data_IF_432084509562
#
_entry.id   IF_432084509562
#
_cell.length_a   1.000
_cell.length_b   1.000
_cell.length_c   1.000
_cell.angle_alpha   90.00
_cell.angle_beta   90.00
_cell.angle_gamma   90.00
#
_symmetry.space_group_name_H-M   'P 1'
#
loop_
_entity.id
_entity.type
_entity.pdbx_description
1 polymer ?
#
# COMPACT_ATOMS: atom_id res chain seq x y z
N UNK A 1 7.14 -3.96 29.35
CA UNK A 1 8.51 -4.05 29.48
C UNK A 1 8.05 -5.29 28.12
N UNK A 2 8.43 -4.07 27.06
CA UNK A 2 8.78 -5.10 26.10
C UNK A 2 9.96 -6.22 26.23
N UNK A 3 9.53 -7.38 25.82
CA UNK A 3 10.59 -8.38 25.80
C UNK A 3 11.32 -7.59 23.78
N UNK A 4 12.45 -7.66 23.69
CA UNK A 4 12.71 -7.28 22.94
C UNK A 4 12.82 -8.50 21.76
N UNK A 5 11.95 -8.71 21.01
CA UNK A 5 11.66 -9.90 20.18
C UNK A 5 12.96 -9.54 19.43
N UNK A 6 13.62 -10.85 19.12
CA UNK A 6 15.06 -10.80 18.78
C UNK A 6 14.18 -10.59 17.07
N UNK A 7 14.40 -9.84 16.41
CA UNK A 7 14.31 -10.23 14.58
C UNK A 7 14.31 -11.29 14.23
N UNK A 8 13.39 -12.24 13.06
CA UNK A 8 13.32 -13.51 12.88
C UNK A 8 14.99 -13.78 11.71
N UNK A 9 15.34 -14.58 11.80
CA UNK A 9 16.78 -15.03 11.48
C UNK A 9 16.51 -16.60 10.31
N UNK A 10 17.20 -16.05 9.11
CA UNK A 10 17.59 -17.29 8.13
C UNK A 10 17.37 -18.90 8.48
N UNK A 11 18.44 -18.78 9.38
CA UNK A 11 17.98 -19.79 10.67
C UNK A 11 16.47 -20.25 11.17
N UNK A 12 15.61 -19.16 11.71
CA UNK A 12 14.62 -20.04 12.06
C UNK A 12 13.18 -20.10 10.99
N UNK A 13 13.95 -19.30 9.83
CA UNK A 13 12.97 -19.90 8.81
C UNK A 13 13.30 -21.06 8.29
N UNK A 14 14.36 -21.55 8.14
CA UNK A 14 14.69 -23.07 7.73
C UNK A 14 14.56 -23.98 8.99
N UNK A 15 14.33 -23.64 10.23
CA UNK A 15 13.18 -24.59 10.84
C UNK A 15 12.24 -24.43 10.57
N UNK A 16 11.38 -23.21 10.52
CA UNK A 16 9.63 -23.36 10.33
C UNK A 16 9.59 -24.17 8.99
N UNK A 17 10.72 -24.24 7.89
CA UNK A 17 10.49 -25.25 6.37
C UNK A 17 10.41 -26.17 7.43
N UNK A 18 11.09 -26.70 7.66
CA UNK A 18 11.62 -28.31 8.15
C UNK A 18 10.41 -28.84 8.54
N UNK A 19 9.93 -27.59 9.57
CA UNK A 19 8.95 -28.33 10.18
C UNK A 19 8.07 -28.61 9.72
N UNK A 20 7.26 -27.68 8.90
CA UNK A 20 5.83 -27.31 7.85
C UNK A 20 5.34 -27.69 6.70
N UNK A 21 6.75 -27.62 5.86
CA UNK A 21 6.93 -27.60 5.10
C UNK A 21 8.25 -28.62 4.17
N UNK A 22 8.16 -29.72 4.48
CA UNK A 22 9.78 -30.71 4.33
C UNK A 22 9.72 -30.90 2.85
N UNK A 23 8.68 -30.91 2.05
CA UNK A 23 9.12 -30.89 0.70
C UNK A 23 10.10 -29.42 -0.06
N UNK A 24 9.99 -28.16 1.04
CA UNK A 24 10.99 -26.92 0.63
C UNK A 24 12.04 -27.16 1.44
N UNK A 25 12.50 -28.03 2.19
CA UNK A 25 13.89 -28.48 2.82
C UNK A 25 15.06 -28.35 1.99
N UNK A 26 15.67 -27.52 2.27
CA UNK A 26 17.70 -27.58 1.20
C UNK A 26 17.89 -26.54 0.84
N UNK A 27 16.95 -25.25 0.03
CA UNK A 27 17.22 -24.12 -0.58
C UNK A 27 17.75 -23.57 0.39
N UNK A 28 18.84 -22.37 0.28
CA UNK A 28 19.48 -21.35 0.99
C UNK A 28 18.33 -20.23 0.99
N UNK A 29 18.31 -20.13 2.32
CA UNK A 29 17.70 -19.19 2.95
C UNK A 29 18.25 -17.62 2.98
N UNK A 30 17.80 -16.45 2.62
CA UNK A 30 18.54 -15.40 2.79
C UNK A 30 17.68 -14.28 2.86
N UNK A 31 18.31 -13.55 4.02
CA UNK A 31 17.42 -12.05 3.97
C UNK A 31 17.35 -10.89 2.97
N UNK A 32 16.60 -10.38 2.89
CA UNK A 32 15.99 -9.86 1.65
C UNK A 32 16.39 -7.84 2.83
N UNK A 33 17.09 -7.46 2.07
CA UNK A 33 18.00 -6.30 2.69
C UNK A 33 17.45 -5.51 2.10
N UNK A 34 17.43 -3.63 1.78
CA UNK A 34 16.59 -3.32 3.68
C UNK A 34 15.37 -4.10 3.27
N UNK A 35 15.34 -5.01 5.14
CA UNK A 35 13.96 -5.50 5.23
C UNK A 35 12.59 -4.09 5.39
N UNK A 36 11.12 -5.00 4.93
CA UNK A 36 10.31 -4.31 4.75
C UNK A 36 9.70 -4.42 6.21
N UNK A 37 8.90 -3.47 6.09
CA UNK A 37 8.19 -2.41 7.59
C UNK A 37 7.27 -3.32 8.21
N UNK A 38 6.22 -4.20 7.42
CA UNK A 38 5.31 -4.72 7.50
C UNK A 38 5.80 -6.59 8.27
N UNK A 39 6.11 -6.51 6.99
CA UNK A 39 7.00 -8.24 6.96
C UNK A 39 8.76 -8.25 7.03
N UNK A 40 8.90 -9.40 7.42
CA UNK A 40 10.62 -9.85 7.24
C UNK A 40 10.78 -10.47 6.16
N UNK A 41 11.10 -10.40 4.98
CA UNK A 41 11.11 -11.22 3.82
C UNK A 41 12.91 -11.85 3.93
N UNK A 42 12.57 -13.41 3.30
CA UNK A 42 13.77 -14.16 3.09
C UNK A 42 13.67 -15.07 2.14
N UNK A 43 14.51 -14.57 0.94
CA UNK A 43 14.58 -15.45 -0.22
C UNK A 43 14.72 -17.24 -0.02
N UNK A 44 13.92 -17.74 -0.52
CA UNK A 44 14.47 -19.28 -0.09
C UNK A 44 14.45 -19.86 -2.14
N UNK A 45 15.60 -20.01 -1.65
CA UNK A 45 16.30 -20.62 -3.36
C UNK A 45 16.32 -19.58 -4.48
N UNK A 46 15.75 -19.68 -5.46
CA UNK A 46 15.54 -18.97 -6.55
C UNK A 46 13.98 -18.69 -6.92
N UNK A 47 13.14 -19.37 -6.35
CA UNK A 47 11.98 -19.31 -7.12
C UNK A 47 10.48 -18.98 -5.50
N UNK A 48 11.09 -19.07 -4.81
CA UNK A 48 10.08 -18.44 -3.41
C UNK A 48 11.14 -17.33 -2.58
N UNK A 49 9.87 -16.81 -1.93
CA UNK A 49 10.22 -16.05 -0.32
C UNK A 49 9.09 -16.60 0.53
N UNK A 50 9.45 -16.43 2.03
CA UNK A 50 9.09 -16.01 3.40
C UNK A 50 9.06 -14.81 3.34
N UNK A 51 7.65 -15.14 3.95
CA UNK A 51 7.05 -13.50 4.80
C UNK A 51 6.79 -13.68 5.63
N UNK A 52 7.16 -13.14 6.92
CA UNK A 52 7.01 -13.13 8.82
C UNK A 52 6.46 -11.24 9.15
N UNK A 53 5.42 -11.78 9.58
CA UNK A 53 5.10 -10.36 9.72
C UNK A 53 5.99 -10.20 11.14
N UNK A 54 6.17 -8.26 11.22
CA UNK A 54 7.41 -7.60 12.07
C UNK A 54 6.74 -7.25 13.34
N UNK A 55 5.23 -7.66 13.57
CA UNK A 55 4.52 -6.75 14.41
C UNK A 55 3.25 -8.03 14.49
N UNK A 56 2.46 -7.80 16.03
CA UNK A 56 1.38 -8.25 15.76
C UNK A 56 -0.20 -7.66 15.28
N UNK A 57 0.57 -6.00 15.09
CA UNK A 57 -0.31 -5.51 14.00
C UNK A 57 -0.61 -6.08 12.44
N UNK A 58 0.29 -6.80 11.69
CA UNK A 58 0.74 -6.89 10.62
C UNK A 58 0.04 -8.60 10.43
N UNK A 59 -0.32 -9.57 11.32
CA UNK A 59 -0.76 -10.42 11.40
C UNK A 59 -2.28 -10.39 10.22
N UNK A 60 -3.09 -9.89 10.63
CA UNK A 60 -4.93 -10.08 9.77
C UNK A 60 -4.12 -10.01 8.24
N UNK A 61 -2.96 -9.26 7.88
CA UNK A 61 -2.91 -9.31 6.95
C UNK A 61 -1.88 -10.91 6.01
N UNK A 62 -1.77 -10.89 6.67
CA UNK A 62 -1.60 -12.75 6.19
C UNK A 62 -2.35 -13.94 5.77
N UNK A 63 -3.19 -13.72 6.63
CA UNK A 63 -4.26 -15.11 6.80
C UNK A 63 -5.31 -13.95 5.21
N UNK A 64 -5.74 -12.72 5.30
CA UNK A 64 -6.45 -12.04 4.59
C UNK A 64 -5.96 -12.42 3.23
N UNK A 65 -4.71 -12.12 2.43
CA UNK A 65 -4.00 -12.31 1.58
C UNK A 65 -4.23 -13.84 1.12
N UNK A 66 -4.01 -14.80 1.66
CA UNK A 66 -4.00 -16.07 1.50
C UNK A 66 -5.47 -16.59 1.79
N UNK A 67 -6.57 -15.53 1.83
CA UNK A 67 -7.90 -16.03 1.61
C UNK A 67 -8.36 -15.52 0.19
N UNK A 68 -7.85 -13.98 -0.07
CA UNK A 68 -8.32 -13.69 -1.01
C UNK A 68 -7.91 -13.39 -2.31
N UNK A 69 -6.48 -13.19 -2.17
CA UNK A 69 -5.61 -12.96 -3.15
C UNK A 69 -5.89 -13.41 -4.59
N UNK A 70 -6.18 -15.20 -4.02
CA UNK A 70 -6.21 -15.62 -5.52
C UNK A 70 -7.47 -15.71 -6.11
N UNK A 71 -8.77 -14.77 -5.25
CA UNK A 71 -9.90 -14.43 -5.51
C UNK A 71 -9.86 -13.29 -6.78
N UNK A 72 -8.88 -12.43 -6.27
CA UNK A 72 -8.40 -10.89 -7.04
C UNK A 72 -7.74 -11.71 -8.09
N UNK A 73 -6.66 -12.18 -8.18
CA UNK A 73 -5.55 -12.15 -8.92
C UNK A 73 -5.46 -12.73 -10.48
N UNK A 74 -7.17 -13.84 -10.51
CA UNK A 74 -7.72 -14.12 -12.05
C UNK A 74 -8.52 -13.16 -12.47
N UNK A 75 -8.73 -11.79 -12.24
CA UNK A 75 -9.02 -10.80 -12.42
C UNK A 75 -8.46 -9.91 -13.01
N UNK A 76 -7.43 -9.49 -12.33
CA UNK A 76 -6.45 -8.61 -12.48
C UNK A 76 -5.69 -8.41 -13.82
N UNK A 77 -5.37 -7.40 -14.41
CA UNK A 77 -4.85 -6.90 -15.79
C UNK A 77 -2.75 -7.24 -15.37
N UNK A 78 -2.91 -7.14 -14.01
CA UNK A 78 -1.18 -7.09 -13.81
C UNK A 78 -1.33 -8.29 -12.67
N UNK A 79 -0.19 -8.99 -12.65
CA UNK A 79 0.49 -9.98 -11.55
C UNK A 79 0.68 -9.88 -10.50
N UNK A 80 0.10 -10.47 -9.34
CA UNK A 80 -0.10 -10.13 -8.01
C UNK A 80 0.72 -11.25 -7.06
N UNK A 81 0.57 -11.49 -6.07
CA UNK A 81 1.59 -12.11 -5.42
C UNK A 81 0.74 -13.85 -5.78
N UNK A 82 1.83 -14.52 -5.49
CA UNK A 82 1.41 -16.06 -5.50
C UNK A 82 1.63 -16.72 -4.32
N UNK A 83 0.78 -16.86 -4.02
CA UNK A 83 0.78 -17.79 -2.13
C UNK A 83 0.79 -19.34 -2.50
N UNK A 84 1.95 -20.00 -2.16
CA UNK A 84 2.48 -21.17 -2.12
C UNK A 84 1.83 -21.91 -0.87
N UNK A 85 2.21 -21.29 0.52
CA UNK A 85 1.88 -21.99 1.50
C UNK A 85 1.49 -20.63 2.21
N UNK A 86 0.76 -21.44 3.46
CA UNK A 86 0.66 -20.34 4.98
C UNK A 86 0.59 -21.54 5.96
N UNK A 87 1.81 -21.25 6.66
CA UNK A 87 2.10 -21.52 8.12
C UNK A 87 1.77 -20.94 9.26
N UNK A 88 1.62 -22.19 10.14
CA UNK A 88 1.82 -21.44 11.77
C UNK A 88 2.51 -20.95 12.38
N UNK A 89 2.39 -20.63 13.64
CA UNK A 89 3.75 -19.98 15.01
C UNK A 89 4.14 -21.87 15.25
N UNK A 90 5.41 -21.48 15.32
CA UNK A 90 6.29 -22.56 15.52
C UNK A 90 7.50 -22.87 16.09
N UNK A 91 8.28 -23.38 16.14
CA UNK A 91 9.93 -22.78 16.56
C UNK A 91 10.63 -21.88 16.79
N UNK A 92 9.43 -21.09 17.97
CA UNK A 92 9.91 -20.15 19.44
C UNK A 92 9.28 -18.29 18.29
N UNK A 93 8.47 -18.55 16.84
CA UNK A 93 8.27 -17.53 16.04
C UNK A 93 6.59 -17.95 16.39
N UNK A 94 6.03 -16.76 17.28
CA UNK A 94 4.25 -16.47 17.41
C UNK A 94 3.27 -16.31 16.77
N UNK A 95 3.88 -15.96 15.10
CA UNK A 95 2.37 -15.25 14.44
C UNK A 95 2.15 -16.65 13.25
N UNK A 96 1.36 -16.23 12.63
CA UNK A 96 1.33 -16.84 10.93
C UNK A 96 2.33 -16.63 10.35
N UNK A 97 2.62 -16.78 8.99
CA UNK A 97 3.57 -16.49 8.04
C UNK A 97 3.21 -17.32 6.89
N UNK A 98 3.60 -16.86 5.55
CA UNK A 98 3.66 -17.32 4.23
C UNK A 98 4.68 -17.57 3.56
N UNK A 99 4.24 -17.83 2.41
CA UNK A 99 5.46 -18.76 1.65
C UNK A 99 4.89 -17.90 0.41
N UNK A 100 5.74 -17.45 -0.43
CA UNK A 100 4.92 -16.58 -1.70
C UNK A 100 6.03 -17.22 -2.97
N UNK A 101 5.34 -17.44 -4.07
CA UNK A 101 6.71 -17.04 -5.55
C UNK A 101 7.01 -15.90 -5.23
N UNK A 102 8.13 -15.94 -6.11
CA UNK A 102 9.31 -14.73 -6.03
C UNK A 102 8.91 -14.08 -7.10
N UNK A 103 8.56 -12.58 -7.44
CA UNK A 103 8.07 -12.10 -8.63
C UNK A 103 9.36 -11.41 -9.01
N UNK A 104 10.24 -11.30 -10.21
CA UNK A 104 10.83 -10.68 -10.64
C UNK A 104 10.93 -8.87 -11.35
N UNK A 105 11.43 -8.39 -11.15
CA UNK A 105 11.56 -6.82 -11.73
C UNK A 105 12.06 -5.51 -10.50
N UNK A 106 12.18 -4.50 -11.33
CA UNK A 106 12.19 -3.80 -10.08
C UNK A 106 10.93 -2.76 -10.05
N UNK A 107 10.92 -2.48 -8.13
CA UNK A 107 9.99 -1.63 -8.01
C UNK A 107 10.02 0.34 -9.12
N UNK A 108 9.01 0.62 -8.93
CA UNK A 108 8.77 2.30 -9.47
C UNK A 108 9.91 2.76 -8.54
N UNK A 109 10.22 2.91 -7.16
CA UNK A 109 11.65 3.59 -6.99
C UNK A 109 12.44 3.60 -7.62
N UNK A 110 13.31 2.52 -8.09
CA UNK A 110 14.10 2.15 -8.65
C UNK A 110 14.32 1.52 -10.21
N UNK A 111 13.21 1.63 -10.77
CA UNK A 111 12.90 1.24 -12.21
C UNK A 111 13.30 2.68 -13.33
N UNK A 112 14.12 2.15 -14.15
CA UNK A 112 15.01 3.20 -15.49
C UNK A 112 13.81 2.71 -16.57
N UNK A 113 13.65 3.94 -17.45
CA UNK A 113 13.10 4.22 -18.31
C UNK A 113 11.81 3.57 -18.20
N UNK A 114 10.78 3.63 -17.54
CA UNK A 114 9.25 3.28 -17.39
C UNK A 114 8.71 4.17 -18.29
N UNK A 115 7.78 4.09 -19.11
CA UNK A 115 6.79 4.85 -19.56
C UNK A 115 5.60 5.62 -18.56
N UNK A 116 6.12 6.88 -18.22
CA UNK A 116 4.90 7.07 -17.36
C UNK A 116 3.74 7.26 -17.72
N UNK A 117 3.24 8.14 -19.22
CA UNK A 117 2.16 7.83 -19.29
C UNK A 117 1.62 6.33 -19.75
N UNK A 118 1.90 5.53 -20.14
CA UNK A 118 1.66 3.60 -19.91
C UNK A 118 1.16 3.45 -18.77
N UNK A 119 2.44 3.44 -17.96
CA UNK A 119 2.22 3.21 -16.71
C UNK A 119 0.78 3.80 -15.72
N UNK A 120 0.99 5.10 -16.23
CA UNK A 120 -0.83 5.58 -15.69
C UNK A 120 -1.91 5.06 -16.07
N UNK A 121 -2.04 4.55 -17.60
CA UNK A 121 -3.03 4.30 -17.79
C UNK A 121 -3.36 2.56 -17.13
N UNK A 122 -1.57 1.84 -17.30
CA UNK A 122 -2.10 0.58 -16.94
C UNK A 122 -2.11 0.25 -15.64
N UNK A 123 -2.19 1.43 -14.78
CA UNK A 123 -1.96 0.98 -13.37
C UNK A 123 -4.04 1.84 -12.92
N UNK A 124 -4.16 2.43 -13.61
CA UNK A 124 -5.71 3.61 -13.72
C UNK A 124 -6.31 1.93 -13.86
N UNK A 125 -6.32 1.38 -15.11
CA UNK A 125 -6.78 0.36 -15.37
C UNK A 125 -7.24 -1.01 -14.18
N UNK A 126 -5.63 -1.43 -13.84
CA UNK A 126 -5.85 -1.97 -12.85
C UNK A 126 -6.95 -2.03 -11.34
N UNK A 127 -6.67 -0.71 -11.47
CA UNK A 127 -7.07 0.05 -10.37
C UNK A 127 -8.98 -0.01 -10.78
N UNK A 128 -9.23 0.46 -11.45
CA UNK A 128 -10.84 -0.17 -12.55
C UNK A 128 -10.73 -2.10 -12.21
N UNK A 129 -9.81 -2.42 -12.83
CA UNK A 129 -10.47 -4.36 -12.40
C UNK A 129 -10.79 -4.60 -11.05
N UNK A 130 -9.64 -4.25 -10.33
CA UNK A 130 -9.85 -4.51 -8.88
C UNK A 130 -11.30 -3.85 -8.36
N UNK A 131 -12.07 -2.70 -8.69
CA UNK A 131 -12.84 -2.17 -8.43
C UNK A 131 -14.24 -3.33 -9.04
N UNK A 132 -13.77 -4.09 -10.13
CA UNK A 132 -15.11 -4.75 -10.83
C UNK A 132 -15.78 -5.80 -10.43
N UNK A 133 -14.14 -6.31 -9.34
CA UNK A 133 -14.14 -7.86 -8.77
C UNK A 133 -15.72 -8.09 -7.64
N UNK A 134 -16.33 -8.79 -7.59
CA UNK A 134 -17.37 -9.32 -6.51
C UNK A 134 -16.92 -8.55 -5.29
N UNK A 135 -17.15 -7.84 -4.32
CA UNK A 135 -17.33 -7.51 -3.14
C UNK A 135 -17.65 -7.71 -1.94
N UNK A 136 -18.40 -9.28 -2.43
CA UNK A 136 -19.53 -9.76 -1.44
C UNK A 136 -18.63 -11.35 -0.09
N UNK A 137 -18.61 -10.73 0.83
CA UNK A 137 -17.91 -11.73 1.42
C UNK A 137 -16.11 -10.63 2.20
N UNK A 138 -16.03 -9.98 1.75
CA UNK A 138 -14.63 -9.29 1.50
C UNK A 138 -14.95 -8.47 2.88
N UNK A 139 -13.45 -8.47 3.54
CA UNK A 139 -13.16 -7.63 5.01
C UNK A 139 -13.56 -6.23 5.02
N UNK A 140 -14.17 -5.43 5.70
CA UNK A 140 -15.12 -4.41 5.74
C UNK A 140 -13.51 -3.23 6.28
N UNK A 141 -12.76 -2.66 5.44
CA UNK A 141 -12.32 -1.32 6.00
C UNK A 141 -12.24 -1.20 7.26
N UNK A 142 -11.09 -1.20 8.42
CA UNK A 142 -11.13 -1.14 9.29
C UNK A 142 -9.98 -1.51 10.00
N UNK A 143 -9.62 -2.03 11.33
CA UNK A 143 -8.31 -2.30 12.13
C UNK A 143 -7.27 -2.55 11.21
N UNK A 144 -7.64 -3.86 10.90
CA UNK A 144 -6.97 -4.42 9.51
C UNK A 144 -5.96 -4.17 8.17
N UNK A 145 -6.93 -3.25 7.93
CA UNK A 145 -6.37 -1.82 6.77
C UNK A 145 -5.57 -0.76 7.65
N UNK A 146 -5.84 -0.32 8.90
CA UNK A 146 -5.22 0.85 9.43
C UNK A 146 -6.69 1.86 8.95
N UNK A 147 -7.72 1.65 8.79
CA UNK A 147 -8.61 1.79 8.51
C UNK A 147 -8.81 3.00 6.74
N UNK A 148 -7.75 1.99 6.13
CA UNK A 148 -7.68 2.41 4.97
C UNK A 148 -9.08 1.68 4.48
N UNK A 149 -9.35 2.90 3.43
CA UNK A 149 -11.11 2.47 2.77
C UNK A 149 -12.40 2.59 3.73
N UNK A 150 -11.95 3.49 4.84
CA UNK A 150 -12.97 3.77 5.94
C UNK A 150 -12.85 5.53 5.30
N UNK A 151 -14.12 6.21 6.16
CA UNK A 151 -14.46 7.04 6.38
C UNK A 151 -12.78 8.22 7.19
N UNK A 152 -12.81 9.30 5.92
CA UNK A 152 -11.53 10.30 6.34
C UNK A 152 -11.76 10.64 7.78
N UNK A 153 -12.46 10.98 8.32
CA UNK A 153 -13.13 11.50 9.60
C UNK A 153 -12.33 10.88 10.54
N UNK A 154 -11.90 9.47 10.49
CA UNK A 154 -10.97 8.70 11.14
C UNK A 154 -10.03 9.85 11.83
N UNK A 155 -9.24 10.18 10.71
CA UNK A 155 -8.31 10.83 10.96
C UNK A 155 -7.75 11.89 11.07
N UNK A 156 -9.15 12.69 11.37
CA UNK A 156 -9.63 14.73 11.61
C UNK A 156 -8.90 15.15 12.41
N UNK A 157 -8.87 14.58 13.71
CA UNK A 157 -8.29 14.67 14.44
C UNK A 157 -6.26 14.79 14.32
N UNK A 158 -6.11 13.90 13.73
CA UNK A 158 -4.11 14.05 14.03
C UNK A 158 -4.10 14.82 12.61
N UNK A 159 -5.18 15.05 11.36
CA UNK A 159 -4.09 15.92 10.29
C UNK A 159 -4.80 17.23 11.19
N UNK A 160 -5.95 17.99 11.86
CA UNK A 160 -5.96 18.81 12.72
C UNK A 160 -4.98 19.75 13.55
N UNK A 161 -4.66 18.34 14.35
CA UNK A 161 -3.37 18.84 15.19
C UNK A 161 -2.01 18.49 14.22
N UNK A 162 -1.60 17.69 13.20
CA UNK A 162 -0.69 18.33 12.17
C UNK A 162 -0.52 19.90 11.69
N UNK A 163 -1.96 20.20 11.11
CA UNK A 163 -1.97 21.86 10.56
C UNK A 163 -1.36 22.56 11.55
N UNK A 164 -2.28 22.54 12.97
CA UNK A 164 -1.78 23.39 13.98
C UNK A 164 -0.23 22.93 14.34
N UNK A 165 0.37 22.07 14.16
CA UNK A 165 2.17 22.14 14.73
C UNK A 165 3.46 22.69 13.42
N UNK A 166 1.95 22.77 12.53
CA UNK A 166 2.99 23.04 11.11
C UNK A 166 3.10 24.47 11.09
N UNK A 167 1.92 25.45 12.05
CA UNK A 167 1.69 26.70 11.78
C UNK A 167 3.08 27.26 11.83
N UNK A 168 3.90 27.46 12.52
CA UNK A 168 5.07 27.83 12.48
C UNK A 168 6.15 27.90 11.42
N UNK A 169 5.71 26.95 10.65
CA UNK A 169 6.92 26.38 9.59
C UNK A 169 6.38 26.40 8.40
N UNK A 170 5.20 26.29 8.07
CA UNK A 170 4.31 26.83 7.06
C UNK A 170 3.71 28.00 6.69
N UNK A 171 3.54 28.77 5.43
CA UNK A 171 2.79 30.50 5.37
C UNK A 171 1.43 30.34 6.15
N UNK A 172 0.81 30.89 6.29
CA UNK A 172 -0.74 31.05 6.33
C UNK A 172 -1.46 30.50 5.44
N UNK A 173 -1.03 31.13 4.34
CA UNK A 173 -2.40 30.53 3.11
C UNK A 173 -1.87 29.18 2.70
N UNK A 174 -0.61 28.48 2.82
CA UNK A 174 -0.25 26.95 2.57
C UNK A 174 -1.54 26.49 3.70
N UNK A 175 -1.33 26.73 5.09
CA UNK A 175 -1.82 26.17 6.28
C UNK A 175 -3.90 26.74 5.96
N UNK A 176 -4.10 27.67 5.41
CA UNK A 176 -5.46 27.87 4.90
C UNK A 176 -5.84 27.41 4.21
N UNK A 177 -5.09 27.05 2.76
CA UNK A 177 -5.28 26.03 1.39
C UNK A 177 -5.54 24.60 2.03
N UNK A 178 -5.09 23.85 3.09
CA UNK A 178 -4.43 22.70 3.32
C UNK A 178 -5.85 22.52 4.28
N UNK A 179 -6.32 23.36 4.99
CA UNK A 179 -7.04 22.76 6.07
C UNK A 179 -8.73 23.08 5.50
N UNK A 180 -8.98 23.77 3.96
CA UNK A 180 -9.75 23.76 3.41
C UNK A 180 -10.21 22.37 2.08
N UNK A 181 -8.78 21.87 1.69
CA UNK A 181 -8.71 20.67 0.72
C UNK A 181 -9.26 19.56 2.01
N UNK A 182 -8.96 19.19 3.35
CA UNK A 182 -9.40 18.64 4.40
C UNK A 182 -10.88 18.85 4.87
N UNK A 183 -11.14 20.39 4.71
CA UNK A 183 -12.47 20.23 4.95
C UNK A 183 -13.39 19.68 3.87
N UNK A 184 -12.94 19.96 3.01
CA UNK A 184 -14.29 19.25 1.23
C UNK A 184 -13.61 17.59 1.69
N UNK A 185 -13.06 17.24 1.72
CA UNK A 185 -12.56 15.54 1.62
C UNK A 185 -12.78 15.01 3.35
N UNK A 186 -13.23 15.70 4.12
CA UNK A 186 -14.35 14.78 5.65
C UNK A 186 -15.65 15.13 5.16
N UNK A 187 -16.16 16.24 4.36
CA UNK A 187 -17.38 16.07 4.36
C UNK A 187 -18.26 15.39 3.26
N UNK A 188 -16.97 14.83 2.48
CA UNK A 188 -17.12 13.77 1.36
C UNK A 188 -17.27 12.11 1.48
N UNK A 189 -18.38 11.55 1.08
CA UNK A 189 -18.36 10.11 1.28
C UNK A 189 -18.91 9.59 0.49
N UNK A 190 -18.14 8.00 0.34
CA UNK A 190 -18.45 6.72 -0.38
C UNK A 190 -20.13 6.82 -0.79
N UNK A 191 -20.61 6.86 -1.74
CA UNK A 191 -22.32 6.56 -1.52
C UNK A 191 -22.94 5.21 -2.36
N UNK A 192 -21.62 4.61 -3.09
CA UNK A 192 -22.24 3.43 -3.87
C UNK A 192 -22.05 2.50 -2.63
N UNK A 193 -21.85 0.84 -3.50
CA UNK A 193 -21.20 -0.06 -2.73
C UNK A 193 -20.20 -0.01 -2.76
N UNK A 194 -19.50 -0.55 -1.25
CA UNK A 194 -18.16 -0.70 -1.06
C UNK A 194 -17.62 -1.76 -2.21
N UNK A 195 -16.39 -1.38 -2.43
CA UNK A 195 -15.41 -1.97 -3.44
C UNK A 195 -14.08 -2.49 -2.74
N UNK A 196 -13.69 -3.07 -3.76
CA UNK A 196 -11.96 -3.57 -3.36
C UNK A 196 -11.15 -1.78 -3.47
N UNK A 197 -10.22 -2.40 -3.11
CA UNK A 197 -9.18 -0.99 -2.20
C UNK A 197 -8.00 -2.03 -2.13
N UNK A 198 -6.97 -1.60 -2.58
CA UNK A 198 -5.68 -2.33 -2.37
C UNK A 198 -4.89 -1.94 -1.04
N UNK A 199 -5.03 -0.44 -0.62
CA UNK A 199 -5.02 -0.10 0.34
C UNK A 199 -3.02 0.34 1.03
N UNK A 200 -2.37 0.20 -0.14
CA UNK A 200 -1.05 0.44 -0.36
C UNK A 200 -0.49 0.73 -1.27
N UNK A 201 -1.30 1.18 -2.01
CA UNK A 201 -0.50 1.41 -3.01
C UNK A 201 0.70 2.28 -3.50
N UNK A 202 1.66 1.81 -3.53
CA UNK A 202 2.94 2.98 -3.46
C UNK A 202 4.13 2.65 -4.41
N UNK A 203 4.89 3.74 -5.23
CA UNK A 203 5.72 3.16 -5.86
C UNK A 203 6.79 1.90 -5.36
N UNK A 204 7.08 1.45 -4.83
CA UNK A 204 7.49 0.22 -3.76
C UNK A 204 7.02 -0.84 -4.15
N UNK A 205 6.08 -0.54 -4.32
CA UNK A 205 5.16 -1.73 -4.21
C UNK A 205 4.18 -2.03 -5.74
N UNK A 206 4.95 -2.01 -6.96
CA UNK A 206 4.74 -1.60 -8.45
C UNK A 206 6.29 -2.09 -8.70
N UNK A 207 5.54 -3.15 -9.36
CA UNK A 207 7.04 -4.03 -10.05
C UNK A 207 7.04 -3.69 -11.71
N UNK A 208 8.39 -3.25 -12.29
CA UNK A 208 7.99 -3.36 -13.68
C UNK A 208 9.65 -4.22 -14.21
N UNK A 209 8.90 -4.32 -15.69
CA UNK A 209 10.48 -5.26 -16.37
C UNK A 209 10.42 -4.61 -17.38
N UNK A 210 11.09 -3.96 -18.72
CA UNK A 210 10.98 -4.08 -19.72
C UNK A 210 10.61 -2.61 -19.91
N UNK A 211 10.16 -1.24 -18.95
CA UNK A 211 9.66 -0.20 -19.16
C UNK A 211 8.11 -0.27 -19.49
N UNK A 212 8.17 -1.48 -18.75
CA UNK A 212 6.57 -1.73 -18.43
C UNK A 212 5.67 -2.31 -16.33
N UNK A 213 4.81 -1.82 -16.64
CA UNK A 213 4.24 -2.59 -15.23
C UNK A 213 3.81 -3.93 -14.94
N UNK A 214 4.59 -4.52 -14.53
CA UNK A 214 4.22 -6.18 -14.15
C UNK A 214 3.81 -6.70 -13.23
N UNK A 215 3.45 -6.28 -12.23
CA UNK A 215 2.69 -6.73 -10.94
C UNK A 215 2.50 -5.38 -10.21
N UNK A 216 1.68 -5.49 -9.11
CA UNK A 216 1.17 -5.00 -7.48
C UNK A 216 1.49 -6.04 -6.61
N UNK A 217 2.04 -5.67 -5.57
CA UNK A 217 2.71 -6.61 -4.37
C UNK A 217 1.82 -5.56 -2.97
N UNK A 218 1.99 -6.28 -2.22
CA UNK A 218 1.64 -6.12 -0.76
C UNK A 218 0.18 -6.18 -0.40
N UNK A 219 -1.12 -7.07 -0.59
CA UNK A 219 -2.17 -6.58 -0.11
C UNK A 219 -2.30 -7.25 1.12
N UNK A 220 -1.45 -6.44 2.01
CA UNK A 220 -2.02 -7.05 3.25
C UNK A 220 -2.33 -5.81 3.87
N UNK A 221 -3.15 -4.55 3.73
CA UNK A 221 -3.66 -3.74 3.73
C UNK A 221 -5.13 -3.95 3.21
N UNK A 222 -5.16 -5.06 1.87
CA UNK A 222 -6.78 -4.42 0.73
C UNK A 222 -7.94 -5.18 1.85
N UNK A 223 -8.68 -4.41 1.50
CA UNK A 223 -10.11 -4.74 1.66
C UNK A 223 -11.21 -4.23 0.93
N UNK A 224 -12.84 -3.92 1.59
CA UNK A 224 -13.40 -3.74 0.88
C UNK A 224 -14.30 -2.45 1.71
N UNK A 225 -14.56 -0.90 0.87
CA UNK A 225 -14.73 0.10 1.09
C UNK A 225 -14.98 1.37 0.29
N UNK A 226 -14.41 2.86 0.85
CA UNK A 226 -14.24 3.50 -0.07
C UNK A 226 -12.53 3.07 -1.08
N UNK A 227 -12.37 3.29 -2.09
CA UNK A 227 -11.20 3.21 -3.02
C UNK A 227 -10.27 4.45 -3.20
N UNK A 228 -10.75 5.37 -2.54
CA UNK A 228 -10.01 6.35 -3.00
C UNK A 228 -8.98 6.66 -2.28
N UNK A 229 -8.47 5.86 -1.14
CA UNK A 229 -7.05 5.55 -0.47
C UNK A 229 -5.92 5.06 -1.36
N UNK A 230 -6.47 4.23 -2.56
CA UNK A 230 -5.33 3.67 -3.55
C UNK A 230 -4.76 4.68 -4.34
N UNK A 231 -5.94 6.05 -4.79
CA UNK A 231 -5.21 7.15 -5.41
C UNK A 231 -4.40 8.42 -5.14
N UNK A 232 -4.07 8.02 -4.06
CA UNK A 232 -2.49 8.78 -3.41
C UNK A 232 -1.35 8.97 -4.56
N UNK A 233 -1.37 8.05 -4.93
CA UNK A 233 -0.21 7.96 -6.10
C UNK A 233 -0.34 8.79 -7.28
N UNK A 234 -1.83 9.36 -7.55
CA UNK A 234 -1.57 10.53 -8.50
C UNK A 234 -0.43 11.76 -8.10
N UNK A 235 0.31 11.52 -6.66
CA UNK A 235 0.61 13.09 -6.23
C UNK A 235 2.16 12.66 -6.28
N UNK A 236 1.96 11.28 -5.51
CA UNK A 236 3.38 11.01 -4.97
C UNK A 236 4.22 10.01 -6.00
N UNK A 237 3.58 10.28 -7.26
CA UNK A 237 4.70 9.22 -8.52
C UNK A 237 4.16 9.54 -9.58
N UNK A 238 3.15 10.30 -10.02
CA UNK A 238 2.82 10.63 -11.07
C UNK A 238 2.78 12.12 -11.16
N UNK A 239 3.41 12.99 -12.32
CA UNK A 239 3.72 14.39 -12.66
C UNK A 239 2.84 14.95 -14.14
N UNK A 240 2.07 15.87 -13.57
CA UNK A 240 1.69 16.72 -15.22
C UNK A 240 0.28 15.92 -16.07
N UNK A 241 0.97 15.72 -17.17
CA UNK A 241 0.07 14.96 -17.98
C UNK A 241 -0.32 13.86 -17.62
N UNK A 242 0.60 12.91 -16.68
CA UNK A 242 0.37 11.15 -16.44
C UNK A 242 -0.53 11.38 -15.38
N UNK A 243 -0.82 12.51 -14.40
CA UNK A 243 -1.86 12.54 -13.21
C UNK A 243 -3.05 12.12 -14.13
N UNK A 244 -3.33 13.25 -15.19
CA UNK A 244 -4.83 13.04 -15.67
C UNK A 244 -5.03 12.17 -16.47
N UNK A 245 -3.73 11.36 -16.78
CA UNK A 245 -3.96 9.62 -18.09
C UNK A 245 -4.44 9.03 -17.08
N UNK A 246 -3.58 8.69 -15.72
CA UNK A 246 -4.34 7.97 -14.55
C UNK A 246 -5.61 8.22 -14.05
N UNK A 247 -5.74 9.22 -13.88
CA UNK A 247 -7.39 9.81 -13.54
C UNK A 247 -8.56 9.48 -13.96
N UNK A 248 -8.22 9.56 -15.55
CA UNK A 248 -8.69 9.28 -16.67
C UNK A 248 -9.32 8.20 -17.03
N UNK A 249 -8.41 6.87 -17.08
CA UNK A 249 -8.03 5.47 -16.53
C UNK A 249 -8.62 4.95 -15.37
N UNK A 250 -8.53 5.73 -14.47
CA UNK A 250 -9.50 5.58 -12.94
C UNK A 250 -10.51 5.30 -13.08
N UNK A 251 -11.38 6.62 -13.94
CA UNK A 251 -12.87 6.72 -13.72
C UNK A 251 -13.85 7.17 -12.84
N UNK A 252 -13.22 7.72 -11.61
CA UNK A 252 -14.05 8.07 -11.04
C UNK A 252 -14.67 9.59 -10.32
N UNK A 253 -15.60 9.97 -9.95
CA UNK A 253 -15.84 10.92 -9.95
C UNK A 253 -15.17 11.88 -9.07
N UNK A 254 -15.75 13.48 -9.12
CA UNK A 254 -14.91 14.74 -8.61
C UNK A 254 -14.46 15.06 -7.17
N UNK A 255 -16.16 13.83 -6.46
CA UNK A 255 -16.30 13.54 -5.06
C UNK A 255 -15.14 12.57 -4.15
N UNK A 256 -14.49 11.51 -5.20
CA UNK A 256 -13.66 10.54 -4.54
C UNK A 256 -12.18 11.16 -5.24
N UNK A 257 -12.30 11.91 -5.80
CA UNK A 257 -11.06 12.63 -5.98
C UNK A 257 -10.71 13.46 -4.57
N UNK A 258 -11.79 14.10 -3.97
CA UNK A 258 -11.75 15.18 -3.16
C UNK A 258 -10.89 14.57 -1.88
N UNK A 259 -11.66 13.49 -1.57
CA UNK A 259 -11.29 12.25 -0.64
C UNK A 259 -9.29 11.68 -0.81
N UNK A 260 -9.46 11.65 -1.96
CA UNK A 260 -8.19 10.93 -2.35
C UNK A 260 -6.87 11.63 -2.06
N UNK A 261 -7.25 13.03 -2.92
CA UNK A 261 -6.89 14.28 -2.39
C UNK A 261 -6.75 14.48 -0.54
N UNK A 262 -7.80 14.50 -0.15
CA UNK A 262 -7.61 14.24 1.56
C UNK A 262 -6.51 13.28 2.15
N UNK A 263 -6.30 11.93 1.70
CA UNK A 263 -5.90 11.44 1.96
C UNK A 263 -4.23 11.18 1.65
N UNK A 264 -4.07 11.78 0.48
CA UNK A 264 -2.46 12.38 0.26
C UNK A 264 -1.83 13.37 0.96
N UNK A 265 -2.69 14.71 1.44
CA UNK A 265 -2.66 15.48 1.99
C UNK A 265 -2.37 14.82 3.67
N UNK A 266 -2.88 14.19 4.26
CA UNK A 266 -3.22 13.77 5.85
C UNK A 266 -1.96 13.11 6.12
N UNK A 267 -1.31 12.26 4.86
CA UNK A 267 0.01 11.54 5.09
C UNK A 267 1.21 12.45 4.75
N UNK A 268 1.01 13.60 3.91
CA UNK A 268 2.07 14.67 3.85
C UNK A 268 2.01 15.48 4.89
N UNK A 269 1.18 15.71 5.90
CA UNK A 269 1.45 16.71 6.94
C UNK A 269 1.59 15.54 8.26
N UNK A 270 1.39 14.28 8.51
CA UNK A 270 1.80 13.43 9.01
C UNK A 270 3.52 13.20 9.21
N UNK A 271 3.77 12.44 8.08
CA UNK A 271 5.12 12.92 7.63
C UNK A 271 5.88 13.80 8.14
N UNK A 272 5.80 15.11 7.37
CA UNK A 272 6.49 16.35 7.72
C UNK A 272 6.48 16.64 8.80
N UNK A 273 5.34 16.31 10.03
CA UNK A 273 5.46 16.98 11.26
C UNK A 273 6.92 15.78 11.90
N UNK A 274 6.62 14.56 11.52
CA UNK A 274 7.53 13.71 11.93
C UNK A 274 8.77 13.82 11.52
N UNK A 275 8.94 14.85 11.05
CA UNK A 275 10.23 15.50 10.32
C UNK A 275 11.42 14.08 10.11
N UNK A 276 10.93 13.24 9.74
CA UNK A 276 11.91 12.35 8.87
C UNK A 276 12.39 12.20 7.69
N UNK A 277 13.58 11.46 7.18
CA UNK A 277 14.12 10.73 5.93
C UNK A 277 13.65 11.33 5.01
N UNK A 278 12.14 11.37 4.76
CA UNK A 278 11.27 11.47 3.92
C UNK A 278 10.51 12.83 3.92
N UNK A 279 10.74 13.37 4.77
CA UNK A 279 10.33 15.32 4.82
C UNK A 279 10.45 16.31 3.80
N UNK A 280 11.72 15.84 3.24
CA UNK A 280 11.67 16.98 1.87
C UNK A 280 10.58 15.95 0.67
N UNK A 281 10.33 15.41 0.52
CA UNK A 281 9.46 14.64 -0.38
C UNK A 281 8.33 14.59 -0.09
N UNK A 282 7.76 14.66 0.84
CA UNK A 282 6.35 15.20 1.61
C UNK A 282 5.92 16.67 1.40
N UNK A 283 6.83 17.31 1.55
CA UNK A 283 6.50 18.47 1.00
C UNK A 283 6.42 18.97 -0.13
N UNK A 284 7.49 18.38 -1.15
CA UNK A 284 6.98 18.24 -2.65
C UNK A 284 5.27 17.81 -2.42
N UNK A 285 4.88 16.55 -2.31
CA UNK A 285 3.87 15.52 -2.17
C UNK A 285 2.68 17.09 -1.75
N UNK A 286 2.80 17.59 -0.38
CA UNK A 286 1.66 18.52 0.23
C UNK A 286 1.81 19.18 -1.03
N UNK A 287 2.66 20.22 -2.17
CA UNK A 287 2.80 21.27 -2.49
C UNK A 287 1.81 20.90 -4.11
N UNK A 288 2.16 19.89 -4.67
CA UNK A 288 1.46 19.04 -6.07
C UNK A 288 0.09 19.01 -5.24
N UNK A 289 -0.55 17.98 -4.30
CA UNK A 289 -1.41 18.59 -3.66
C UNK A 289 -2.23 19.67 -3.69
N UNK A 290 -1.54 20.71 -2.97
CA UNK A 290 -2.46 21.99 -3.33
C UNK A 290 -2.44 23.11 -4.81
N UNK A 291 -1.98 22.33 -5.78
CA UNK A 291 -1.82 22.99 -7.16
C UNK A 291 -2.26 22.25 -7.36
N UNK A 292 -2.62 21.02 -7.58
CA UNK A 292 -3.75 20.44 -8.75
C UNK A 292 -4.51 19.10 -8.06
N UNK A 293 -5.50 19.60 -8.26
CA UNK A 293 -6.87 18.73 -7.38
C UNK A 293 -7.33 17.62 -7.78
N UNK A 294 -6.97 17.30 -9.50
CA UNK A 294 -7.14 16.17 -10.17
C UNK A 294 -8.59 16.35 -10.58
N UNK A 295 -8.96 17.13 -11.62
CA UNK A 295 -10.62 16.91 -12.06
C UNK A 295 -10.99 16.07 -12.81
N UNK A 296 -11.42 14.68 -12.45
CA UNK A 296 -12.02 14.21 -13.34
C UNK A 296 -13.78 14.63 -13.95
#
# INVERSE_FOLDING_TARGET
MSSLRSEPSEDLVQRLLTAQFPNLEGPVVTAVEPGGNDNRTFRVGEELSVRLPSAQAYVAGIEKEHRWLPRLADRLPLQTPVLEGLGIPGEGYPWPWSIHRWMTGSDLTTATEVDGRRAARDLGEFLSELRAVDAHGGPAAGEHSFFRGASLTRYDGETRSALAALSSMLSRETIAAAAQIWDVAVDSEWDAQPVWFHGDLSAGNILADDGRLTAVIDFGTCGVGDPSCDLVIAWTYFEGEQRHVFADAVGLNARTWSRARGWALWKALVRIRENGPTHSEQIRVMTEVLADPVRA
#
